data_IF_554858847986
#
_entry.id   IF_554858847986
#
_cell.length_a   1.000
_cell.length_b   1.000
_cell.length_c   1.000
_cell.angle_alpha   90.00
_cell.angle_beta   90.00
_cell.angle_gamma   90.00
#
_symmetry.space_group_name_H-M   'P 1'
#
loop_
_entity.id
_entity.type
_entity.pdbx_description
1 polymer ?
#
# COMPACT_ATOMS: atom_id res chain seq x y z
N UNK A 1 19.17 4.77 21.77
CA UNK A 1 18.15 5.12 20.97
C UNK A 1 18.02 4.05 20.53
N UNK A 2 16.63 3.30 20.04
CA UNK A 2 16.27 2.38 19.50
C UNK A 2 15.76 3.23 18.52
N UNK A 3 16.33 2.63 17.05
CA UNK A 3 15.79 2.80 15.93
C UNK A 3 14.24 2.59 15.55
N UNK A 4 13.73 4.14 15.36
CA UNK A 4 11.86 4.23 15.04
C UNK A 4 11.64 3.02 13.98
N UNK A 5 11.12 2.01 14.25
CA UNK A 5 10.69 0.79 12.50
C UNK A 5 10.17 1.53 11.53
N UNK A 6 10.00 1.73 10.58
CA UNK A 6 9.35 2.41 9.73
C UNK A 6 8.45 0.76 9.38
N UNK A 7 7.45 1.00 8.81
CA UNK A 7 6.36 0.12 7.98
C UNK A 7 6.22 0.51 6.84
N UNK A 8 6.52 -1.00 6.42
CA UNK A 8 6.36 -0.77 4.55
C UNK A 8 4.90 -1.34 4.52
N UNK A 9 4.05 -1.04 2.98
CA UNK A 9 2.94 -1.23 2.96
C UNK A 9 2.36 -2.76 3.24
N UNK A 10 3.55 -3.49 2.84
CA UNK A 10 3.39 -5.07 3.36
C UNK A 10 3.03 -5.46 4.76
N UNK A 11 3.85 -4.78 5.60
CA UNK A 11 3.66 -5.00 6.93
C UNK A 11 2.37 -4.41 7.80
N UNK A 12 1.95 -3.12 6.99
CA UNK A 12 0.66 -2.84 7.23
C UNK A 12 -0.78 -3.95 6.64
N UNK A 13 -0.65 -3.96 5.52
CA UNK A 13 -1.65 -5.12 4.99
C UNK A 13 -1.64 -6.33 5.77
N UNK A 14 -0.18 -6.91 6.08
CA UNK A 14 -0.30 -8.10 7.15
C UNK A 14 -1.22 -8.14 8.40
N UNK A 15 -0.74 -6.30 9.17
CA UNK A 15 -1.25 -6.37 10.17
C UNK A 15 -2.97 -6.25 10.65
N UNK A 16 -3.48 -5.86 8.86
CA UNK A 16 -4.29 -5.71 8.82
C UNK A 16 -5.21 -6.54 8.74
N UNK A 17 -4.80 -7.80 7.71
CA UNK A 17 -4.48 -9.62 7.80
C UNK A 17 -5.45 -10.32 9.14
N UNK A 18 -3.95 -10.09 9.76
CA UNK A 18 -3.96 -10.32 11.06
C UNK A 18 -5.01 -10.06 12.32
N UNK A 19 -5.35 -8.65 12.52
CA UNK A 19 -6.32 -8.22 13.10
C UNK A 19 -7.58 -8.54 12.40
N UNK A 20 -8.17 -9.01 11.36
CA UNK A 20 -9.29 -8.79 10.88
C UNK A 20 -9.82 -11.15 11.08
N UNK A 21 -8.41 -11.65 11.03
CA UNK A 21 -8.53 -13.13 11.39
C UNK A 21 -8.67 -13.25 13.04
N UNK A 22 -8.25 -12.42 13.74
CA UNK A 22 -7.75 -12.68 15.23
C UNK A 22 -9.42 -11.78 15.62
N UNK A 23 -10.07 -11.42 14.83
CA UNK A 23 -11.34 -10.85 15.59
C UNK A 23 -12.50 -11.62 14.83
N UNK A 24 -12.13 -12.27 13.63
CA UNK A 24 -13.05 -13.45 13.41
C UNK A 24 -13.38 -14.51 13.85
N UNK A 25 -12.05 -14.96 15.11
CA UNK A 25 -11.57 -16.09 15.40
C UNK A 25 -12.55 -16.08 16.71
N UNK A 26 -13.27 -14.83 17.59
CA UNK A 26 -13.96 -14.28 18.63
C UNK A 26 -13.36 -14.85 19.61
N UNK A 27 -11.63 -15.05 19.65
CA UNK A 27 -11.41 -16.26 20.69
C UNK A 27 -10.67 -14.87 21.60
N UNK A 28 -10.75 -14.81 22.76
CA UNK A 28 -9.68 -14.01 23.67
C UNK A 28 -8.55 -13.87 23.36
N UNK A 29 -7.34 -12.96 23.18
CA UNK A 29 -6.01 -13.79 23.16
C UNK A 29 -4.98 -14.15 24.15
N UNK A 30 -5.16 -14.65 25.19
CA UNK A 30 -5.30 -15.33 26.09
C UNK A 30 -5.35 -16.94 25.72
N UNK A 31 -6.15 -17.33 25.21
CA UNK A 31 -6.87 -18.42 24.55
C UNK A 31 -6.28 -18.66 23.24
N UNK A 32 -5.92 -17.54 22.15
CA UNK A 32 -5.04 -18.12 21.49
C UNK A 32 -3.68 -18.05 21.53
N UNK A 33 -3.10 -17.58 22.42
CA UNK A 33 -1.50 -17.82 22.78
C UNK A 33 -1.63 -18.71 23.65
N UNK A 34 -2.68 -19.72 24.39
CA UNK A 34 -2.43 -21.02 24.94
C UNK A 34 -2.33 -22.19 23.68
N UNK A 35 -3.49 -21.95 22.94
CA UNK A 35 -3.58 -22.83 21.72
C UNK A 35 -2.25 -23.16 20.75
N UNK A 36 -1.15 -21.49 20.78
CA UNK A 36 -0.15 -21.64 20.16
C UNK A 36 1.59 -22.37 21.14
N UNK A 37 0.45 -23.09 22.15
CA UNK A 37 1.46 -23.54 23.30
C UNK A 37 2.42 -22.25 23.57
N UNK A 38 1.78 -21.40 23.94
CA UNK A 38 2.52 -20.29 24.53
C UNK A 38 3.83 -19.62 23.85
N UNK A 39 4.07 -20.22 22.57
CA UNK A 39 5.42 -19.33 21.50
C UNK A 39 5.19 -18.12 21.45
N UNK A 40 3.69 -17.55 21.31
CA UNK A 40 3.43 -16.06 20.99
C UNK A 40 2.29 -16.04 22.44
N UNK A 41 3.34 -14.84 23.36
CA UNK A 41 2.62 -14.27 24.49
C UNK A 41 1.30 -13.56 23.81
N UNK A 42 -0.10 -13.53 24.65
CA UNK A 42 -1.01 -12.44 24.34
C UNK A 42 -1.10 -10.83 24.41
N UNK A 43 0.22 -10.82 25.21
CA UNK A 43 0.78 -9.43 24.92
C UNK A 43 0.95 -9.36 23.38
N UNK A 44 1.58 -10.36 23.00
CA UNK A 44 2.31 -9.62 21.43
C UNK A 44 0.98 -10.16 20.37
N UNK A 45 0.45 -10.83 20.33
CA UNK A 45 -0.78 -11.39 19.82
C UNK A 45 -1.38 -9.78 19.65
N UNK A 46 -1.62 -9.08 21.17
CA UNK A 46 -2.58 -7.63 21.40
C UNK A 46 -1.45 -6.74 20.13
N UNK A 47 -0.11 -6.53 20.38
CA UNK A 47 0.42 -5.43 19.37
C UNK A 47 0.33 -5.93 18.00
N UNK A 48 0.86 -6.88 17.73
CA UNK A 48 0.13 -7.62 16.19
C UNK A 48 -1.28 -6.86 16.11
N UNK A 49 -2.34 -7.44 16.39
CA UNK A 49 -3.77 -6.64 16.40
C UNK A 49 -3.86 -5.52 16.16
N UNK A 50 -3.33 -4.57 17.05
CA UNK A 50 -3.20 -3.24 17.34
C UNK A 50 -2.41 -2.48 15.76
N UNK A 51 -1.25 -2.92 15.68
CA UNK A 51 -0.35 -2.40 14.61
C UNK A 51 1.04 -1.63 15.83
N UNK A 52 1.29 -2.34 16.61
CA UNK A 52 2.80 -1.65 17.92
C UNK A 52 3.15 -2.49 17.45
N UNK A 53 4.64 -1.76 18.01
CA UNK A 53 6.24 -2.23 18.26
C UNK A 53 6.63 -2.67 17.14
N UNK A 54 6.21 -3.91 16.62
CA UNK A 54 6.64 -4.18 15.29
C UNK A 54 6.21 -4.93 14.15
N UNK A 55 6.31 -5.47 13.26
CA UNK A 55 5.57 -5.72 11.74
C UNK A 55 5.68 -7.44 12.71
N UNK A 56 4.51 -8.05 12.02
CA UNK A 56 3.97 -9.73 12.19
C UNK A 56 5.33 -10.74 11.65
N UNK A 57 5.75 -11.82 12.41
CA UNK A 57 6.80 -12.59 11.92
C UNK A 57 6.21 -13.51 11.24
N UNK A 58 6.76 -14.06 9.53
CA UNK A 58 5.99 -15.10 8.87
C UNK A 58 5.79 -16.40 10.41
N UNK A 59 6.25 -16.96 11.12
CA UNK A 59 6.45 -18.02 12.35
C UNK A 59 5.15 -17.32 13.02
N UNK A 60 5.08 -16.15 13.47
CA UNK A 60 3.65 -15.71 13.76
C UNK A 60 2.54 -15.80 13.13
N UNK A 61 2.65 -15.20 11.99
CA UNK A 61 1.38 -15.82 10.89
C UNK A 61 1.04 -16.68 10.57
N UNK A 62 1.70 -17.51 10.74
CA UNK A 62 1.59 -19.35 10.67
C UNK A 62 0.48 -19.79 11.22
N UNK A 63 1.08 -19.49 13.13
CA UNK A 63 0.90 -19.85 14.19
C UNK A 63 -0.76 -19.11 14.30
N UNK A 64 -0.87 -18.30 13.81
CA UNK A 64 -2.46 -17.42 13.77
C UNK A 64 -3.75 -18.05 12.86
N UNK A 65 -3.16 -18.32 11.85
CA UNK A 65 -3.75 -18.41 10.89
C UNK A 65 -4.26 -20.10 11.10
N UNK A 66 -3.30 -21.10 11.41
CA UNK A 66 -3.54 -22.13 12.25
C UNK A 66 -4.28 -22.57 13.58
N UNK A 67 -4.23 -21.40 14.32
CA UNK A 67 -5.01 -21.47 16.03
C UNK A 67 -6.61 -20.61 15.55
N UNK A 68 -6.63 -19.87 14.35
CA UNK A 68 -7.60 -19.15 14.54
C UNK A 68 -8.32 -19.73 13.43
N UNK A 69 -8.34 -21.10 12.31
CA UNK A 69 -9.06 -21.68 11.00
C UNK A 69 -8.60 -20.85 9.88
N UNK A 70 -7.72 -19.73 9.61
CA UNK A 70 -7.96 -19.24 8.65
C UNK A 70 -6.60 -19.74 7.00
N UNK A 71 -7.05 -19.85 5.70
CA UNK A 71 -6.45 -19.96 5.24
C UNK A 71 -4.92 -19.38 4.82
N UNK A 72 -3.71 -20.05 5.46
CA UNK A 72 -2.32 -19.05 5.04
C UNK A 72 -2.46 -18.93 3.62
N UNK A 73 -2.26 -19.58 2.94
CA UNK A 73 -2.19 -19.25 1.66
C UNK A 73 -3.04 -18.08 0.76
N UNK A 74 -3.93 -18.21 1.24
CA UNK A 74 -5.51 -17.52 0.67
C UNK A 74 -5.09 -15.96 1.00
N UNK A 75 -4.83 -15.96 3.00
CA UNK A 75 -4.54 -14.67 3.51
C UNK A 75 -3.09 -13.65 2.99
N UNK A 76 -2.06 -14.92 2.62
CA UNK A 76 -0.91 -14.12 1.69
C UNK A 76 -0.97 -13.80 0.51
N UNK A 77 -1.71 -14.33 -0.20
CA UNK A 77 -2.70 -13.38 -1.86
C UNK A 77 -2.80 -12.16 -1.49
N UNK A 78 -3.88 -12.19 -0.30
CA UNK A 78 -4.47 -10.43 -0.30
C UNK A 78 -3.44 -9.93 0.67
N UNK A 79 -2.50 -10.25 1.66
CA UNK A 79 -1.51 -9.14 1.79
C UNK A 79 -1.18 -8.40 0.89
N UNK A 80 -0.42 -9.75 -0.28
CA UNK A 80 0.56 -9.16 -1.44
C UNK A 80 -0.40 -8.21 -2.38
N UNK A 81 -1.59 -8.60 -2.23
CA UNK A 81 -2.32 -7.83 -3.51
C UNK A 81 -2.75 -6.47 -2.28
N UNK A 82 -3.29 -6.63 -1.45
CA UNK A 82 -3.52 -5.48 -0.68
C UNK A 82 -2.02 -4.49 -0.65
N UNK A 83 -1.02 -5.38 -0.56
CA UNK A 83 0.25 -4.53 -0.14
C UNK A 83 0.76 -3.34 -1.52
N UNK A 84 0.12 -3.89 -2.72
CA UNK A 84 0.45 -3.27 -3.88
C UNK A 84 -0.51 -2.13 -4.32
N UNK A 85 -2.07 -3.04 -3.64
CA UNK A 85 -2.65 -1.26 -3.67
C UNK A 85 -2.37 -0.41 -2.93
N UNK A 86 -1.82 -0.57 -1.95
CA UNK A 86 -1.17 0.71 -0.87
C UNK A 86 0.01 1.49 -1.24
N UNK A 87 0.70 0.54 -2.06
CA UNK A 87 1.89 1.08 -2.88
C UNK A 87 1.30 2.33 -4.03
N UNK A 88 0.35 1.68 -4.71
CA UNK A 88 -0.12 2.81 -6.01
C UNK A 88 -0.29 3.71 -5.27
N UNK A 89 -1.52 3.55 -4.27
CA UNK A 89 -2.23 5.20 -3.86
C UNK A 89 -1.18 6.01 -3.14
N UNK A 90 0.51 5.09 -2.13
CA UNK A 90 1.43 6.32 -1.75
C UNK A 90 1.35 7.19 -3.17
N UNK A 91 2.09 6.39 -4.01
CA UNK A 91 2.70 6.65 -5.17
C UNK A 91 1.67 7.92 -5.82
N UNK A 92 0.33 7.74 -5.89
CA UNK A 92 -0.45 8.68 -6.67
C UNK A 92 -1.05 10.06 -5.93
N UNK A 93 -0.67 9.38 -4.42
CA UNK A 93 -0.88 10.75 -3.78
C UNK A 93 0.64 11.32 -3.55
N UNK A 94 1.49 11.10 -3.43
CA UNK A 94 2.83 11.57 -3.67
C UNK A 94 2.88 13.07 -4.78
N UNK A 95 2.62 12.20 -6.10
CA UNK A 95 2.40 12.96 -6.91
C UNK A 95 1.33 13.76 -6.80
N UNK A 96 0.19 14.11 -5.90
CA UNK A 96 -0.47 15.19 -5.92
C UNK A 96 -0.26 16.23 -4.95
N UNK A 97 1.12 16.32 -5.10
CA UNK A 97 1.25 17.72 -3.87
C UNK A 97 0.74 19.16 -4.69
N UNK A 98 0.44 19.97 -3.75
CA UNK A 98 -0.71 20.69 -4.29
C UNK A 98 0.48 21.68 -5.17
N UNK A 99 -0.18 22.55 -6.69
CA UNK A 99 0.48 23.55 -7.35
C UNK A 99 0.29 24.86 -6.77
N UNK A 100 0.59 24.77 -5.57
CA UNK A 100 -0.02 25.65 -4.53
C UNK A 100 1.27 26.86 -3.83
N UNK A 101 2.31 25.88 -3.77
CA UNK A 101 3.73 27.35 -3.45
C UNK A 101 4.17 28.01 -4.53
N UNK A 102 3.25 28.84 -5.50
CA UNK A 102 3.84 30.25 -6.59
C UNK A 102 4.67 30.87 -5.30
N UNK A 103 5.93 30.41 -5.80
CA UNK A 103 6.90 31.78 -4.88
C UNK A 103 6.52 32.62 -5.93
N UNK A 104 6.33 33.80 -5.31
CA UNK A 104 6.21 35.31 -6.19
C UNK A 104 7.65 35.86 -5.91
N UNK A 105 8.36 35.32 -6.89
CA UNK A 105 9.58 36.05 -7.31
C UNK A 105 9.22 37.28 -8.19
N UNK A 106 9.11 38.60 -7.19
CA UNK A 106 8.57 39.89 -8.35
C UNK A 106 9.80 39.96 -9.16
N UNK A 107 10.26 39.61 -10.08
CA UNK A 107 11.05 40.04 -10.75
C UNK A 107 11.01 39.50 -12.23
N UNK A 108 10.89 40.75 -13.26
CA UNK A 108 11.48 40.77 -14.35
C UNK A 108 10.96 39.76 -15.62
N UNK A 109 10.08 39.79 -16.25
CA UNK A 109 9.86 39.06 -17.42
C UNK A 109 11.40 39.48 -18.41
N UNK A 110 11.97 38.22 -19.52
CA UNK A 110 11.37 38.53 -20.80
C UNK A 110 11.00 37.21 -21.67
N UNK A 111 9.95 37.60 -22.83
CA UNK A 111 9.29 36.80 -23.10
C UNK A 111 10.08 35.72 -23.93
N UNK A 112 9.69 34.63 -23.85
CA UNK A 112 9.87 33.46 -24.36
C UNK A 112 8.78 32.64 -25.29
N UNK A 113 8.86 33.08 -26.77
CA UNK A 113 7.79 32.46 -27.53
C UNK A 113 6.76 30.88 -27.34
N UNK A 114 5.92 31.27 -26.42
CA UNK A 114 4.58 29.90 -26.83
C UNK A 114 4.41 29.54 -28.12
N UNK A 115 5.06 28.79 -28.91
CA UNK A 115 4.55 28.22 -29.72
C UNK A 115 3.11 27.60 -29.24
N UNK A 116 2.27 28.03 -29.26
CA UNK A 116 0.88 27.30 -29.54
C UNK A 116 1.01 26.09 -30.52
N UNK A 117 0.82 24.92 -29.76
CA UNK A 117 0.99 23.29 -30.75
C UNK A 117 -0.84 23.00 -30.65
N UNK A 118 -1.23 23.87 -31.93
CA UNK A 118 -2.49 23.39 -32.53
C UNK A 118 -2.91 21.99 -32.41
N UNK A 119 -3.78 21.84 -32.14
CA UNK A 119 -4.65 20.67 -31.63
C UNK A 119 -5.25 20.50 -33.28
N UNK A 120 -5.24 20.96 -34.26
CA UNK A 120 -5.67 21.16 -35.34
C UNK A 120 -4.76 20.58 -36.39
N UNK A 121 -3.73 20.26 -35.66
CA UNK A 121 -2.03 20.16 -36.71
C UNK A 121 -2.05 18.96 -36.11
N UNK A 122 -2.69 18.66 -34.92
CA UNK A 122 -2.50 16.80 -34.52
C UNK A 122 -3.76 16.11 -34.85
N UNK A 123 -4.55 16.68 -35.15
CA UNK A 123 -5.99 15.27 -35.62
C UNK A 123 -5.42 15.41 -37.39
N UNK A 124 -4.60 16.20 -37.91
CA UNK A 124 -4.83 15.77 -39.54
C UNK A 124 -3.56 14.81 -39.68
N UNK A 125 -2.56 14.79 -38.39
CA UNK A 125 -1.73 13.63 -38.28
C UNK A 125 -2.45 12.64 -38.15
N UNK A 126 -2.89 12.07 -37.83
CA UNK A 126 -4.03 11.05 -37.04
C UNK A 126 -4.35 10.39 -38.46
N UNK A 127 -4.66 10.95 -39.13
CA UNK A 127 -6.22 10.70 -40.82
C UNK A 127 -4.99 10.45 -41.51
N UNK A 128 -3.87 11.28 -41.39
CA UNK A 128 -2.69 10.79 -42.61
C UNK A 128 -2.54 9.29 -42.54
N UNK A 129 -1.86 9.05 -41.16
CA UNK A 129 -1.57 7.41 -41.18
C UNK A 129 -2.24 6.50 -41.07
N UNK A 130 -3.62 6.41 -41.23
CA UNK A 130 -4.67 5.89 -41.58
C UNK A 130 -4.67 5.27 -42.90
N UNK A 131 -4.53 6.00 -43.64
CA UNK A 131 -3.91 5.47 -45.16
C UNK A 131 -3.04 5.28 -45.78
N UNK A 132 -2.06 4.33 -45.29
CA UNK A 132 -1.06 3.91 -45.35
C UNK A 132 -1.06 2.28 -45.29
N UNK A 133 -1.91 1.67 -44.59
CA UNK A 133 -2.59 0.42 -44.74
C UNK A 133 -3.76 -0.67 -45.27
N UNK A 134 -3.81 0.45 -46.91
CA UNK A 134 -4.88 -0.66 -47.90
C UNK A 134 -4.14 -0.85 -48.89
N UNK A 135 -3.47 -1.59 -49.26
CA UNK A 135 -3.18 -2.88 -50.43
C UNK A 135 -2.35 -3.37 -49.48
#
# INVERSE_FOLDING_TARGET
MAAKIEWTAADYAAKNAMAKIIDASALAYRVIAERMGGVVSHVRIGYIHNGEKSPVRLSEFLLICEVCNADPVQTLREIITEARRMELEQQTASTKKPAGERFVDDRQSPEAGHEDIDIDTWADRIKAEDKVNVE
#
